data_IF_129788079474
#
_entry.id   IF_129788079474
#
_cell.length_a   1.000
_cell.length_b   1.000
_cell.length_c   1.000
_cell.angle_alpha   90.00
_cell.angle_beta   90.00
_cell.angle_gamma   90.00
#
_symmetry.space_group_name_H-M   'P 1'
#
loop_
_entity.id
_entity.type
_entity.pdbx_description
1 polymer ?
#
# COMPACT_ATOMS: atom_id res chain seq x y z
N UNK A 1 -10.86 -2.24 2.64
CA UNK A 1 -10.47 -1.38 3.05
C UNK A 1 -9.11 -1.19 3.37
N UNK A 2 -7.73 -0.19 3.01
CA UNK A 2 -6.58 -0.39 3.52
C UNK A 2 -6.38 -0.14 4.90
N UNK A 3 -5.33 -0.82 5.44
CA UNK A 3 -4.74 -0.60 6.89
C UNK A 3 -3.45 -0.07 7.12
N UNK A 4 -3.64 0.95 7.85
CA UNK A 4 -1.76 1.76 7.74
C UNK A 4 -1.70 1.85 9.49
N UNK A 5 -0.30 1.42 9.17
CA UNK A 5 0.21 1.51 10.62
C UNK A 5 0.96 2.76 10.31
N UNK A 6 0.83 3.41 11.56
CA UNK A 6 2.08 4.49 12.44
C UNK A 6 2.87 4.39 13.55
N UNK A 7 3.90 4.48 13.40
CA UNK A 7 5.17 4.36 13.54
C UNK A 7 5.77 6.18 14.17
N UNK A 8 5.13 6.54 15.05
CA UNK A 8 5.40 8.05 15.39
C UNK A 8 5.17 8.28 16.82
N UNK A 9 6.73 8.73 17.43
CA UNK A 9 6.92 8.36 18.82
C UNK A 9 6.17 9.90 19.22
N UNK A 10 5.48 11.05 18.26
CA UNK A 10 5.16 12.23 19.07
C UNK A 10 3.45 11.92 18.55
N UNK A 11 2.90 11.66 19.87
CA UNK A 11 1.02 11.46 19.94
C UNK A 11 -0.06 12.44 18.92
N UNK A 12 1.08 14.08 18.94
CA UNK A 12 0.07 15.04 18.66
C UNK A 12 0.14 14.79 16.68
N UNK A 13 1.24 14.32 16.40
CA UNK A 13 1.88 13.99 14.59
C UNK A 13 0.99 12.52 14.29
N UNK A 14 1.13 11.86 15.46
CA UNK A 14 0.53 10.07 15.25
C UNK A 14 -1.67 10.82 14.91
N UNK A 15 -1.67 10.72 16.22
CA UNK A 15 -2.93 11.40 16.22
C UNK A 15 -3.51 11.99 14.80
N UNK A 16 -2.51 13.32 14.69
CA UNK A 16 -3.49 14.01 13.53
C UNK A 16 -3.24 13.47 12.16
N UNK A 17 -2.21 12.06 11.49
CA UNK A 17 -2.39 11.62 10.40
C UNK A 17 -3.37 10.83 10.81
N UNK A 18 -3.60 9.41 12.36
CA UNK A 18 -4.93 8.90 12.28
C UNK A 18 -6.29 9.80 11.81
N UNK A 19 -6.22 10.39 12.70
CA UNK A 19 -7.52 11.07 12.75
C UNK A 19 -8.00 11.70 11.16
N UNK A 20 -6.92 12.10 10.37
CA UNK A 20 -7.41 12.34 8.82
C UNK A 20 -7.47 11.32 7.88
N UNK A 21 -6.82 10.08 8.20
CA UNK A 21 -6.61 8.76 7.15
C UNK A 21 -8.17 8.56 7.86
N UNK A 22 -8.94 8.48 8.71
CA UNK A 22 -9.84 7.80 9.24
C UNK A 22 -11.20 8.40 8.50
N UNK A 23 -11.20 9.57 8.61
CA UNK A 23 -11.87 10.40 7.29
C UNK A 23 -11.62 10.03 6.05
N UNK A 24 -10.80 9.32 5.21
CA UNK A 24 -10.59 8.73 4.26
C UNK A 24 -11.04 6.73 3.90
N UNK A 25 -11.65 6.69 4.92
CA UNK A 25 -11.79 5.39 4.83
C UNK A 25 -10.34 4.53 4.96
N UNK A 26 -9.56 4.88 5.81
CA UNK A 26 -8.25 4.11 5.89
C UNK A 26 -8.67 3.33 7.80
N UNK A 27 -8.42 2.45 7.84
CA UNK A 27 -8.20 1.63 8.87
C UNK A 27 -6.51 1.87 9.36
N UNK A 28 -6.42 2.68 10.58
CA UNK A 28 -5.24 3.09 11.37
C UNK A 28 -4.68 2.20 12.61
N UNK A 29 -3.59 1.62 12.64
CA UNK A 29 -2.95 1.29 13.99
C UNK A 29 -2.02 2.29 14.15
N UNK A 30 -2.15 3.00 15.62
CA UNK A 30 -0.80 3.71 16.02
C UNK A 30 -0.12 2.73 16.69
N UNK A 31 1.37 2.95 16.95
CA UNK A 31 1.93 1.60 17.72
C UNK A 31 2.12 2.81 19.08
N UNK A 32 2.13 1.53 19.82
CA UNK A 32 2.52 2.11 21.44
C UNK A 32 3.48 1.83 21.97
N UNK A 33 3.74 0.33 22.13
CA UNK A 33 4.96 -0.34 22.26
C UNK A 33 6.32 -0.28 21.31
N UNK A 34 7.02 0.83 21.16
CA UNK A 34 8.21 0.88 20.42
C UNK A 34 9.59 -0.26 20.58
N UNK A 35 9.30 -1.03 21.91
CA UNK A 35 10.12 -2.24 21.73
C UNK A 35 10.25 -2.88 21.37
N UNK A 36 8.40 -3.46 21.02
CA UNK A 36 8.00 -4.37 19.67
C UNK A 36 7.19 -4.54 18.64
N UNK A 37 7.35 -3.55 17.93
CA UNK A 37 7.74 -2.67 16.60
C UNK A 37 7.24 -3.94 15.18
N UNK A 38 7.90 -4.94 15.21
CA UNK A 38 7.81 -5.54 14.33
C UNK A 38 6.36 -6.81 14.90
N UNK A 39 6.47 -6.87 16.52
CA UNK A 39 5.60 -7.38 16.56
C UNK A 39 4.13 -7.02 16.52
N UNK A 40 3.69 -5.77 16.53
CA UNK A 40 2.71 -5.28 16.61
C UNK A 40 2.71 -5.00 14.84
N UNK A 41 3.84 -4.77 14.13
CA UNK A 41 3.66 -5.65 12.54
C UNK A 41 2.62 -6.80 12.06
N UNK A 42 3.50 -7.80 12.63
CA UNK A 42 3.01 -8.78 12.31
C UNK A 42 1.47 -9.26 12.29
N UNK A 43 0.67 -9.06 14.09
CA UNK A 43 -0.43 -8.83 14.40
C UNK A 43 -1.52 -8.20 13.68
N UNK A 44 -1.11 -6.96 13.17
CA UNK A 44 -1.61 -5.84 12.63
C UNK A 44 -1.91 -6.21 11.11
N UNK A 45 -0.66 -6.78 10.35
CA UNK A 45 -0.85 -7.38 9.07
C UNK A 45 -1.06 -5.74 8.61
N UNK A 46 -0.82 -4.90 8.70
CA UNK A 46 -0.60 -3.17 7.66
C UNK A 46 -0.82 -3.40 6.20
N UNK A 47 -1.11 -2.98 5.21
CA UNK A 47 -1.19 -3.10 3.86
C UNK A 47 -0.10 -1.81 3.69
N UNK A 48 0.23 -0.62 4.86
CA UNK A 48 1.25 0.53 4.47
C UNK A 48 1.54 0.47 5.79
N UNK A 49 2.92 1.08 6.20
CA UNK A 49 3.89 1.46 6.96
C UNK A 49 3.92 3.03 6.98
N UNK A 50 3.66 3.64 7.63
CA UNK A 50 4.07 5.46 7.96
C UNK A 50 5.45 4.95 9.22
N UNK A 51 6.76 5.30 8.87
CA UNK A 51 7.71 5.22 9.91
C UNK A 51 8.58 6.51 10.26
N UNK A 52 8.77 6.74 11.58
CA UNK A 52 9.43 8.03 11.84
C UNK A 52 10.88 7.78 12.08
N UNK A 53 12.01 8.32 11.32
CA UNK A 53 13.13 7.90 11.70
C UNK A 53 13.50 7.90 12.92
N UNK A 54 13.40 8.95 13.63
CA UNK A 54 13.66 8.85 14.93
C UNK A 54 13.12 8.43 16.35
N UNK A 55 13.32 7.30 16.56
CA UNK A 55 12.03 6.35 17.80
C UNK A 55 12.54 6.12 18.68
N UNK A 56 12.27 6.54 19.72
CA UNK A 56 12.92 5.51 21.08
C UNK A 56 13.25 4.20 20.88
N UNK A 57 14.67 3.97 21.50
CA UNK A 57 15.06 2.69 21.52
C UNK A 57 15.91 1.96 20.37
N UNK A 58 15.53 2.27 19.11
CA UNK A 58 15.64 1.52 17.71
C UNK A 58 15.16 2.95 17.22
N UNK A 59 16.11 3.38 15.96
CA UNK A 59 15.44 3.80 14.73
C UNK A 59 14.71 3.72 13.20
N UNK A 60 14.03 4.03 13.55
CA UNK A 60 13.18 3.48 11.86
C UNK A 60 13.79 2.56 10.72
N UNK A 61 15.59 3.09 11.15
CA UNK A 61 15.53 2.35 9.75
C UNK A 61 16.05 0.87 10.28
N UNK A 62 16.19 0.81 11.37
CA UNK A 62 16.46 -0.67 11.89
C UNK A 62 15.27 -1.53 12.09
N UNK A 63 14.06 -0.35 12.32
CA UNK A 63 12.70 -1.27 12.05
C UNK A 63 12.45 -1.52 10.74
N UNK A 64 12.72 -0.70 9.58
CA UNK A 64 12.75 -1.40 8.13
C UNK A 64 13.33 -1.96 8.01
N UNK A 65 14.41 -2.36 8.27
CA UNK A 65 15.13 -3.77 7.96
C UNK A 65 14.45 -4.89 8.56
N UNK A 66 14.34 -4.74 9.55
CA UNK A 66 13.37 -5.67 10.25
C UNK A 66 12.33 -6.42 9.37
N UNK A 67 11.25 -5.28 9.22
CA UNK A 67 10.09 -5.53 8.41
C UNK A 67 10.67 -6.24 6.76
N UNK A 68 11.50 -5.82 6.25
CA UNK A 68 11.98 -5.77 5.08
C UNK A 68 12.25 -7.34 4.95
N UNK A 69 12.92 -7.86 6.29
CA UNK A 69 12.74 -9.96 6.03
C UNK A 69 11.77 -10.33 6.39
N UNK A 70 10.67 -9.89 6.61
CA UNK A 70 9.55 -10.29 6.84
C UNK A 70 8.44 -10.03 5.68
N UNK A 71 8.16 -9.25 5.20
CA UNK A 71 7.37 -8.71 3.99
C UNK A 71 8.15 -7.54 3.14
N UNK A 72 7.41 -7.62 1.89
CA UNK A 72 7.34 -6.05 0.98
C UNK A 72 6.32 -5.24 1.27
N UNK A 73 5.63 -4.75 2.17
CA UNK A 73 4.79 -3.93 2.76
C UNK A 73 5.06 -2.75 2.14
N UNK A 74 4.93 -2.04 1.64
CA UNK A 74 5.19 -0.45 1.23
C UNK A 74 5.28 0.27 2.61
N UNK A 75 6.63 0.79 2.65
CA UNK A 75 7.10 2.01 4.03
C UNK A 75 7.13 3.55 3.34
N UNK A 76 6.45 4.31 4.17
CA UNK A 76 6.83 5.60 3.87
C UNK A 76 7.96 6.35 5.31
N UNK A 77 8.74 6.89 4.87
CA UNK A 77 9.41 7.63 5.53
C UNK A 77 8.97 8.40 6.24
N UNK A 78 8.90 9.17 7.96
CA UNK A 78 8.41 10.33 7.82
C UNK A 78 9.81 10.77 8.74
N UNK A 79 10.31 12.18 8.15
CA UNK A 79 11.04 12.50 8.61
C UNK A 79 11.74 13.82 9.05
N UNK A 80 12.35 14.60 10.06
CA UNK A 80 12.75 16.17 10.63
C UNK A 80 13.73 16.43 10.19
N UNK A 81 14.65 15.97 9.35
CA UNK A 81 16.22 16.04 8.87
C UNK A 81 16.39 16.59 7.31
N UNK A 82 16.73 17.60 6.92
CA UNK A 82 17.06 18.30 5.95
C UNK A 82 18.41 17.42 5.80
N UNK A 83 18.48 16.51 6.03
CA UNK A 83 20.27 15.87 5.39
C UNK A 83 19.58 15.03 4.06
N UNK A 84 19.99 15.08 2.79
CA UNK A 84 19.69 14.13 2.05
C UNK A 84 20.52 12.66 1.85
N UNK A 85 21.42 12.92 2.96
CA UNK A 85 21.88 11.61 3.60
C UNK A 85 21.08 10.58 3.84
N UNK A 86 20.09 11.21 4.64
CA UNK A 86 19.26 10.21 5.44
C UNK A 86 17.49 9.86 4.58
N UNK A 87 17.67 10.23 3.24
CA UNK A 87 16.77 10.07 2.25
C UNK A 87 17.23 9.17 1.21
N UNK A 88 18.99 9.46 0.71
CA UNK A 88 20.05 8.29 0.47
C UNK A 88 19.86 6.76 0.84
N UNK A 89 19.89 7.15 2.36
CA UNK A 89 19.72 5.83 3.54
C UNK A 89 18.43 5.12 3.34
N UNK A 90 17.57 5.26 3.94
CA UNK A 90 16.05 4.93 3.45
C UNK A 90 16.15 4.52 2.45
N UNK A 91 16.04 4.64 1.39
CA UNK A 91 15.69 4.36 0.38
C UNK A 91 16.75 3.45 -0.21
N UNK A 92 18.19 3.11 0.34
CA UNK A 92 18.92 1.94 0.23
C UNK A 92 18.34 0.70 1.45
N UNK A 93 17.79 0.90 2.26
CA UNK A 93 16.98 0.33 3.31
C UNK A 93 16.01 -0.40 2.86
N UNK A 94 15.49 0.09 1.45
CA UNK A 94 14.50 -0.44 1.23
C UNK A 94 12.79 0.77 1.41
N UNK A 95 12.62 1.50 1.62
CA UNK A 95 11.96 3.03 2.04
C UNK A 95 11.46 2.38 0.12
N UNK A 96 9.98 2.63 0.42
CA UNK A 96 9.02 2.97 -0.79
C UNK A 96 9.10 4.65 -1.58
N UNK A 97 9.22 5.31 -0.39
CA UNK A 97 8.75 6.51 -0.19
C UNK A 97 9.57 7.57 0.94
N UNK A 98 9.59 8.62 0.95
CA UNK A 98 9.72 9.35 1.87
C UNK A 98 8.74 10.99 2.24
N UNK A 99 8.74 11.73 3.12
CA UNK A 99 8.00 12.85 3.40
C UNK A 99 9.01 13.19 4.46
N UNK A 100 9.12 14.77 4.83
CA UNK A 100 9.67 15.50 5.36
C UNK A 100 8.78 16.29 6.15
N UNK A 101 9.30 16.37 7.63
CA UNK A 101 8.24 17.17 8.37
C UNK A 101 9.01 18.48 8.01
N UNK A 102 8.14 19.90 8.62
CA UNK A 102 6.40 19.74 8.41
C UNK A 102 5.90 19.29 7.18
N UNK A 103 4.86 18.49 7.18
CA UNK A 103 4.34 18.49 5.89
C UNK A 103 2.92 18.88 5.81
N UNK A 104 2.17 18.63 4.73
CA UNK A 104 0.30 18.50 4.29
C UNK A 104 0.13 17.33 4.44
N UNK A 105 -0.88 17.24 5.53
CA UNK A 105 -1.58 15.61 5.35
C UNK A 105 -2.28 15.44 4.07
N UNK A 106 -2.93 16.08 3.03
CA UNK A 106 -3.16 16.04 1.39
C UNK A 106 -2.22 15.58 1.02
N UNK A 107 -0.79 15.88 1.32
CA UNK A 107 0.12 15.36 0.59
C UNK A 107 0.48 13.81 0.89
N UNK A 108 0.64 14.09 2.38
CA UNK A 108 0.61 12.43 2.65
C UNK A 108 0.00 11.42 2.64
N UNK A 109 -1.60 12.12 2.23
CA UNK A 109 -2.40 10.85 2.02
C UNK A 109 -2.15 10.47 0.08
N UNK A 110 -2.21 11.70 -0.60
CA UNK A 110 -1.61 11.74 -1.90
C UNK A 110 -0.33 10.47 -2.45
N UNK A 111 0.78 10.57 -1.51
CA UNK A 111 1.77 9.58 -1.54
C UNK A 111 1.10 8.03 -1.47
N UNK A 112 0.73 7.97 0.30
CA UNK A 112 -0.08 6.86 0.57
C UNK A 112 -1.17 6.18 -0.96
N UNK A 113 -2.08 7.13 -1.31
CA UNK A 113 -3.01 6.25 -2.67
C UNK A 113 -1.99 6.01 -3.55
N UNK A 114 -0.95 6.70 -4.18
CA UNK A 114 -0.41 6.44 -4.80
C UNK A 114 0.44 5.09 -5.09
N UNK A 115 1.51 5.04 -3.82
CA UNK A 115 1.55 4.18 -3.52
C UNK A 115 1.35 2.79 -3.13
N UNK A 116 0.09 2.39 -2.44
CA UNK A 116 -0.78 1.57 -2.14
C UNK A 116 -1.80 0.93 -3.55
N UNK A 117 -2.06 1.97 -5.15
CA UNK A 117 -2.34 1.93 -6.45
C UNK A 117 -0.89 0.89 -6.57
N UNK A 118 0.07 1.50 -6.65
CA UNK A 118 1.25 0.47 -7.54
C UNK A 118 1.86 -0.65 -6.78
N UNK A 119 1.19 -0.13 -5.74
CA UNK A 119 1.62 -2.31 -5.15
C UNK A 119 0.27 -2.97 -4.88
N UNK A 120 -0.60 -2.81 -4.76
CA UNK A 120 -2.04 -3.79 -4.95
C UNK A 120 -2.84 -3.61 -5.98
N UNK A 121 -3.09 -2.55 -6.72
CA UNK A 121 -3.76 -1.90 -8.23
C UNK A 121 -2.82 -2.36 -9.26
N UNK A 122 -1.35 -2.66 -9.32
CA UNK A 122 -0.07 -2.84 -10.65
C UNK A 122 0.15 -4.23 -9.82
N UNK A 123 0.30 -4.73 -8.77
CA UNK A 123 0.73 -6.30 -8.39
C UNK A 123 -0.40 -7.61 -8.65
N UNK A 124 -1.30 -6.90 -9.01
CA UNK A 124 -2.70 -8.06 -9.37
C UNK A 124 -2.31 -7.67 -11.35
N UNK A 125 -1.45 -8.41 -11.87
CA UNK A 125 -1.50 -8.56 -13.19
C UNK A 125 -2.14 -7.20 -13.78
N UNK A 126 -1.29 -6.72 -14.92
CA UNK A 126 -1.81 -5.73 -15.75
C UNK A 126 -3.34 -5.68 -15.52
N UNK A 127 -3.66 -4.57 -14.99
CA UNK A 127 -5.39 -4.95 -15.01
C UNK A 127 -6.31 -5.11 -16.86
N UNK A 128 -5.24 -5.25 -17.60
CA UNK A 128 -5.43 -5.38 -18.79
C UNK A 128 -5.03 -6.66 -19.39
N UNK A 129 -6.08 -8.09 -19.23
CA UNK A 129 -5.64 -9.26 -19.65
C UNK A 129 -6.01 -9.23 -21.10
N UNK A 130 -5.03 -9.68 -21.86
CA UNK A 130 -4.91 -9.64 -23.49
C UNK A 130 -4.80 -11.35 -23.46
N UNK A 131 -6.17 -11.69 -24.43
CA UNK A 131 -6.38 -12.82 -25.35
C UNK A 131 -6.48 -12.81 -26.72
N UNK A 132 -5.98 -13.35 -27.24
CA UNK A 132 -5.72 -13.32 -28.46
C UNK A 132 -5.47 -11.47 -28.99
N UNK A 133 -6.94 -11.12 -29.71
CA UNK A 133 -7.28 -10.14 -30.26
C UNK A 133 -8.10 -9.42 -29.11
N UNK A 134 -8.36 -9.60 -27.94
CA UNK A 134 -9.03 -9.12 -27.02
C UNK A 134 -8.22 -8.53 -25.98
N UNK A 135 -8.73 -7.31 -25.48
CA UNK A 135 -7.96 -6.94 -23.99
C UNK A 135 -9.30 -6.61 -23.11
N UNK A 136 -9.01 -7.27 -22.03
CA UNK A 136 -10.02 -6.77 -20.92
C UNK A 136 -9.17 -6.11 -20.12
N UNK A 137 -9.94 -5.05 -19.69
CA UNK A 137 -9.56 -4.25 -18.94
C UNK A 137 -10.64 -4.35 -17.13
N UNK A 138 -9.93 -5.06 -16.24
CA UNK A 138 -10.34 -5.72 -15.10
C UNK A 138 -10.60 -4.19 -14.21
N UNK A 139 -9.97 -3.17 -14.56
CA UNK A 139 -10.12 -1.56 -13.42
C UNK A 139 -11.23 -1.19 -13.76
N UNK A 140 -11.66 -1.09 -15.50
CA UNK A 140 -13.20 -0.70 -15.96
C UNK A 140 -14.11 -1.37 -15.92
N UNK A 141 -13.84 -2.65 -15.96
CA UNK A 141 -14.89 -3.89 -16.39
C UNK A 141 -15.18 -3.50 -17.88
N UNK A 142 -14.32 -3.32 -18.87
CA UNK A 142 -14.08 -3.07 -20.00
C UNK A 142 -13.85 -4.15 -20.99
N UNK A 143 -14.61 -4.49 -21.84
CA UNK A 143 -13.49 -5.49 -23.02
C UNK A 143 -13.89 -4.58 -24.13
N UNK A 144 -12.36 -4.91 -24.75
CA UNK A 144 -11.74 -3.92 -25.95
C UNK A 144 -11.76 -5.28 -27.14
N UNK A 145 -12.23 -5.48 -28.00
CA UNK A 145 -12.03 -5.86 -29.14
C UNK A 145 -12.11 -4.87 -30.72
N UNK A 146 -10.71 -4.94 -31.31
CA UNK A 146 -9.95 -4.14 -32.21
C UNK A 146 -10.81 -2.60 -31.86
N UNK A 147 -11.69 -1.69 -32.72
CA UNK A 147 -11.94 -0.33 -32.20
C UNK A 147 -13.23 -0.47 -31.36
N UNK A 148 -14.04 -1.76 -31.05
CA UNK A 148 -15.09 -1.77 -30.30
C UNK A 148 -15.10 -1.82 -28.95
N UNK A 149 -15.57 -1.50 -28.07
CA UNK A 149 -15.23 -1.14 -26.59
C UNK A 149 -16.81 -1.37 -25.53
N UNK A 150 -16.90 -2.97 -25.55
CA UNK A 150 -18.15 -3.50 -24.37
C UNK A 150 -17.91 -3.24 -22.72
N UNK A 151 -18.89 -2.55 -22.13
CA UNK A 151 -18.94 -2.38 -20.87
C UNK A 151 -19.54 -3.66 -20.20
N UNK A 152 -18.83 -4.16 -19.33
CA UNK A 152 -19.52 -4.95 -18.28
C UNK A 152 -20.16 -4.76 -17.51
N UNK A 153 -21.10 -5.61 -16.92
CA UNK A 153 -21.86 -5.46 -15.93
C UNK A 153 -20.88 -6.06 -14.60
N UNK A 154 -21.35 -5.49 -13.14
CA UNK A 154 -20.49 -6.32 -11.78
C UNK A 154 -20.31 -8.01 -12.10
N UNK A 155 -21.59 -8.36 -12.61
CA UNK A 155 -21.59 -9.99 -12.31
C UNK A 155 -20.78 -10.78 -13.47
N UNK A 156 -20.67 -9.50 -14.73
CA UNK A 156 -20.05 -10.10 -15.86
C UNK A 156 -18.24 -10.28 -16.20
N UNK A 157 -18.24 -9.00 -14.75
CA UNK A 157 -16.67 -8.77 -14.73
C UNK A 157 -16.08 -9.91 -13.56
N UNK A 158 -17.03 -10.63 -13.02
CA UNK A 158 -16.73 -11.17 -11.72
C UNK A 158 -16.32 -12.50 -12.47
N UNK A 159 -16.85 -12.90 -13.43
CA UNK A 159 -17.34 -14.09 -13.55
C UNK A 159 -16.03 -14.24 -14.75
N UNK A 160 -15.72 -13.10 -15.87
CA UNK A 160 -14.41 -13.01 -16.39
C UNK A 160 -13.13 -13.09 -15.49
N UNK A 161 -13.34 -12.29 -14.61
CA UNK A 161 -12.07 -12.45 -13.92
C UNK A 161 -11.83 -13.53 -13.16
N UNK A 162 -12.41 -14.43 -12.53
CA UNK A 162 -12.47 -16.04 -11.66
C UNK A 162 -12.06 -17.19 -12.72
N UNK A 163 -12.88 -16.75 -14.46
CA UNK A 163 -11.96 -17.50 -15.64
C UNK A 163 -10.64 -17.35 -16.12
N UNK A 164 -10.54 -16.38 -15.73
CA UNK A 164 -9.07 -15.52 -16.55
C UNK A 164 -8.01 -15.83 -15.59
N UNK A 165 -8.29 -15.87 -13.96
CA UNK A 165 -6.87 -16.66 -13.10
C UNK A 165 -7.24 -17.77 -13.24
N UNK A 166 -8.53 -18.82 -13.11
CA UNK A 166 -8.16 -20.05 -13.55
C UNK A 166 -8.08 -20.74 -14.94
N UNK A 167 -7.52 -20.01 -15.76
CA UNK A 167 -7.13 -20.17 -17.11
C UNK A 167 -6.90 -21.93 -17.37
N UNK A 168 -6.47 -22.83 -16.65
CA UNK A 168 -5.79 -24.35 -16.73
C UNK A 168 -6.38 -24.88 -15.90
N UNK A 169 -7.95 -24.57 -15.11
CA UNK A 169 -8.23 -25.39 -13.99
C UNK A 169 -9.85 -25.18 -14.95
N UNK A 170 -10.97 -26.21 -13.90
CA UNK A 170 -12.25 -25.89 -14.56
C UNK A 170 -12.45 -25.10 -12.87
N UNK A 171 -13.65 -24.38 -13.89
CA UNK A 171 -14.51 -23.45 -12.79
C UNK A 171 -15.92 -23.78 -12.46
N UNK A 172 -16.20 -24.41 -11.40
CA UNK A 172 -17.51 -24.43 -11.01
C UNK A 172 -18.66 -23.06 -10.76
N UNK A 173 -19.92 -23.87 -10.57
CA UNK A 173 -20.80 -22.97 -10.51
C UNK A 173 -20.92 -22.40 -8.98
N UNK A 174 -20.54 -23.00 -7.84
CA UNK A 174 -20.08 -22.91 -6.77
C UNK A 174 -18.79 -22.11 -6.16
N UNK A 175 -18.23 -21.78 -7.06
CA UNK A 175 -17.38 -20.29 -7.40
C UNK A 175 -17.46 -19.20 -7.42
#
# INVERSE_FOLDING_TARGET
>A
MYKVMIVEDDEIISNSIAGYLQKWQYATHEVVDFQNVVKEFVEQSPDLVLMDINLPYFDGYYFCEEIRKLSKVPIIFISSANDDMNIVMAMNIGADDFIEKPFKLVVLKAKIEALLRRVYNFSGSSNLVVYKDVIFDMSRDEVKYQDNIVELTKNESKILTELLENREKIVTREE
#
